data_IF_439684227442
#
_entry.id   IF_439684227442
#
_cell.length_a   1.000
_cell.length_b   1.000
_cell.length_c   1.000
_cell.angle_alpha   90.00
_cell.angle_beta   90.00
_cell.angle_gamma   90.00
#
_symmetry.space_group_name_H-M   'P 1'
#
loop_
_entity.id
_entity.type
_entity.pdbx_description
1 polymer ?
#
# COMPACT_ATOMS: atom_id res chain seq x y z
N UNK A 1 -9.74 -8.18 -10.87
CA UNK A 1 -9.24 -8.59 -9.32
C UNK A 1 -8.76 -7.50 -8.23
N UNK A 2 -9.23 -7.71 -7.04
CA UNK A 2 -8.89 -6.93 -6.11
C UNK A 2 -7.60 -6.73 -5.82
N UNK A 3 -7.20 -5.73 -5.52
CA UNK A 3 -5.85 -5.46 -5.46
C UNK A 3 -5.13 -4.38 -4.28
N UNK A 4 -4.32 -5.30 -3.47
CA UNK A 4 -3.73 -3.86 -2.23
C UNK A 4 -2.56 -3.04 -3.11
N UNK A 5 -2.57 -1.43 -2.94
CA UNK A 5 -1.47 -1.17 -3.57
C UNK A 5 -0.66 -0.34 -2.24
N UNK A 6 0.10 -0.43 -1.87
CA UNK A 6 1.15 0.09 -0.87
C UNK A 6 1.81 1.35 -1.72
N UNK A 7 2.07 2.34 -1.37
CA UNK A 7 2.73 3.74 -1.58
C UNK A 7 2.13 4.50 -2.71
N UNK A 8 0.98 4.39 -2.54
CA UNK A 8 0.10 5.19 -3.69
C UNK A 8 0.27 6.56 -3.53
N UNK A 9 1.10 6.94 -2.84
CA UNK A 9 1.36 8.19 -2.84
C UNK A 9 2.90 8.89 -3.17
N UNK A 10 3.33 7.45 -3.65
CA UNK A 10 5.01 8.00 -4.22
C UNK A 10 4.76 8.10 -5.95
N UNK A 11 5.94 8.21 -6.23
CA UNK A 11 5.42 8.24 -7.91
C UNK A 11 5.05 7.13 -8.66
N UNK A 12 5.77 5.86 -8.53
CA UNK A 12 5.38 4.90 -9.24
C UNK A 12 3.86 4.57 -9.04
N UNK A 13 3.40 4.68 -7.53
CA UNK A 13 1.96 4.06 -7.20
C UNK A 13 0.88 4.89 -8.08
N UNK A 14 1.04 6.61 -7.84
CA UNK A 14 0.28 7.80 -8.41
C UNK A 14 0.61 7.54 -10.19
N UNK A 15 1.29 6.51 -10.51
CA UNK A 15 1.11 6.63 -11.90
C UNK A 15 0.47 5.10 -12.56
N UNK A 16 0.67 4.38 -11.33
CA UNK A 16 0.17 3.00 -11.44
C UNK A 16 -1.22 2.91 -11.26
N UNK A 17 -2.14 3.55 -10.15
CA UNK A 17 -3.14 3.62 -9.93
C UNK A 17 -4.46 3.84 -10.87
N UNK A 18 -4.14 4.87 -11.65
CA UNK A 18 -4.94 4.90 -12.75
C UNK A 18 -5.59 4.01 -13.65
N UNK A 19 -4.15 3.40 -14.34
CA UNK A 19 -3.96 1.74 -14.80
C UNK A 19 -4.77 0.71 -14.11
N UNK A 20 -4.80 0.55 -13.14
CA UNK A 20 -4.88 -0.31 -12.32
C UNK A 20 -6.41 0.12 -12.62
N UNK A 21 -7.14 1.34 -12.37
CA UNK A 21 -8.20 1.48 -12.34
C UNK A 21 -9.01 1.31 -13.57
N UNK A 22 -8.24 1.86 -14.66
CA UNK A 22 -8.57 1.45 -16.21
C UNK A 22 -8.82 -0.22 -16.63
N UNK A 23 -8.32 -1.15 -16.27
CA UNK A 23 -8.28 -2.47 -16.37
C UNK A 23 -9.40 -2.58 -15.62
N UNK A 24 -10.13 -2.47 -14.74
CA UNK A 24 -11.34 -2.93 -14.20
C UNK A 24 -11.01 -3.60 -12.83
N UNK A 25 -9.83 -3.07 -12.18
CA UNK A 25 -9.06 -4.03 -10.92
C UNK A 25 -10.23 -3.16 -9.80
N UNK A 26 -9.93 -3.56 -8.57
CA UNK A 26 -11.03 -2.91 -7.09
C UNK A 26 -9.60 -2.49 -6.53
N UNK A 27 -9.11 -1.62 -6.02
CA UNK A 27 -7.88 -1.40 -5.19
C UNK A 27 -8.02 -0.88 -4.27
N UNK A 28 -7.24 -1.31 -3.71
CA UNK A 28 -7.82 -0.56 -1.67
C UNK A 28 -6.04 0.27 -1.63
N UNK A 29 -5.61 0.83 -1.68
CA UNK A 29 -5.06 1.85 -0.86
C UNK A 29 -4.72 1.86 0.40
N UNK A 30 -3.58 1.74 0.85
CA UNK A 30 -2.70 1.43 1.97
C UNK A 30 -1.66 2.62 2.32
N UNK A 31 -2.57 3.55 3.17
CA UNK A 31 -1.36 5.09 3.11
C UNK A 31 -0.85 5.22 4.63
N UNK A 32 0.17 5.52 5.21
CA UNK A 32 0.10 6.23 6.33
C UNK A 32 -0.37 7.23 7.10
N UNK A 33 -1.10 8.69 5.95
CA UNK A 33 -1.67 9.55 6.20
C UNK A 33 -2.22 9.37 5.00
N UNK A 34 -3.79 9.29 4.85
CA UNK A 34 -4.36 9.99 3.67
C UNK A 34 -4.55 11.17 3.00
N UNK A 35 -4.74 12.45 4.12
CA UNK A 35 -4.37 14.02 4.04
C UNK A 35 -3.27 14.04 2.94
N UNK A 36 -1.95 13.02 2.97
CA UNK A 36 -1.01 12.93 1.87
C UNK A 36 -1.47 12.39 0.41
N UNK A 37 -2.03 12.06 0.43
CA UNK A 37 -2.81 11.28 -0.83
C UNK A 37 -3.38 12.31 -1.91
N UNK A 38 -2.79 12.83 -2.83
CA UNK A 38 -2.76 13.34 -3.58
C UNK A 38 -3.46 13.02 -4.82
N UNK A 39 -4.74 12.50 -4.82
CA UNK A 39 -5.57 12.18 -6.51
C UNK A 39 -6.58 12.70 -6.46
N UNK A 40 -7.17 13.18 -8.23
CA UNK A 40 -8.29 13.80 -8.04
C UNK A 40 -9.20 13.00 -7.30
N UNK A 41 -10.93 13.68 -7.04
CA UNK A 41 -11.71 12.89 -6.95
C UNK A 41 -12.81 11.82 -7.26
N UNK A 42 -12.59 11.88 -8.63
CA UNK A 42 -12.33 10.58 -9.84
C UNK A 42 -12.48 9.51 -9.24
N UNK A 43 -10.85 9.78 -8.96
CA UNK A 43 -10.00 8.63 -9.10
C UNK A 43 -10.31 8.11 -7.61
N UNK A 44 -10.73 9.31 -6.55
CA UNK A 44 -11.18 8.86 -5.16
C UNK A 44 -11.93 7.47 -4.64
N UNK A 45 -12.89 8.37 -5.77
CA UNK A 45 -14.34 7.62 -5.59
C UNK A 45 -14.49 5.97 -5.99
N UNK A 46 -13.13 5.73 -6.77
CA UNK A 46 -13.07 4.68 -7.23
C UNK A 46 -12.59 3.75 -6.75
N UNK A 47 -11.54 3.62 -5.67
CA UNK A 47 -10.83 3.22 -4.80
C UNK A 47 -11.47 2.94 -3.09
N UNK A 48 -10.81 2.15 -2.10
CA UNK A 48 -11.16 2.55 -1.17
C UNK A 48 -9.44 2.31 -0.34
N UNK A 49 -9.60 3.90 0.51
CA UNK A 49 -8.39 3.87 1.27
C UNK A 49 -8.78 3.23 2.72
N UNK A 50 -6.90 2.73 3.08
CA UNK A 50 -6.71 2.60 4.72
C UNK A 50 -5.88 2.76 5.16
N UNK A 51 -5.93 2.97 6.32
CA UNK A 51 -4.48 4.07 7.38
C UNK A 51 -3.72 2.74 8.12
N UNK A 52 -2.57 2.86 6.81
CA UNK A 52 -1.69 0.86 7.43
C UNK A 52 -0.08 2.37 7.60
N UNK A 53 0.61 2.00 8.85
CA UNK A 53 1.88 2.36 8.95
C UNK A 53 2.87 1.45 9.44
N UNK A 54 3.33 0.77 7.97
CA UNK A 54 4.09 0.02 8.27
C UNK A 54 4.92 -0.11 9.03
N UNK A 55 5.58 1.01 9.12
CA UNK A 55 6.73 0.81 10.43
C UNK A 55 6.35 0.13 11.66
N UNK A 56 5.36 0.34 11.97
CA UNK A 56 4.15 0.49 13.57
C UNK A 56 2.79 0.12 13.05
N UNK A 57 2.20 -1.35 13.24
CA UNK A 57 1.03 -1.96 12.46
C UNK A 57 0.30 -2.26 13.66
N UNK A 58 0.54 -2.10 15.28
CA UNK A 58 0.06 -1.81 16.43
C UNK A 58 -1.61 -1.50 16.00
N UNK A 59 -2.11 -0.46 15.13
CA UNK A 59 -2.89 0.07 14.82
C UNK A 59 -3.46 0.01 13.35
N UNK A 60 -2.91 -0.75 12.90
CA UNK A 60 -3.43 -0.76 11.13
C UNK A 60 -4.48 -1.14 11.47
N UNK A 61 -5.44 -0.56 10.39
CA UNK A 61 -6.64 -1.08 9.82
C UNK A 61 -6.50 -2.39 9.08
N UNK A 62 -7.76 -3.16 9.18
CA UNK A 62 -7.30 -4.55 8.90
C UNK A 62 -7.63 -4.31 7.08
N UNK A 63 -6.49 -5.26 6.40
CA UNK A 63 -6.63 -5.62 5.27
C UNK A 63 -7.68 -6.41 5.04
N UNK A 64 -8.31 -6.66 3.45
CA UNK A 64 -9.63 -7.53 3.40
C UNK A 64 -8.72 -8.70 3.19
N UNK A 65 -9.15 -9.81 3.41
CA UNK A 65 -8.62 -11.32 3.11
C UNK A 65 -8.83 -12.02 1.45
N UNK A 66 -9.79 -11.41 1.41
CA UNK A 66 -10.10 -11.63 -0.48
C UNK A 66 -9.36 -10.95 -1.49
N UNK A 67 -8.35 -10.46 -0.86
CA UNK A 67 -6.76 -9.98 -1.94
C UNK A 67 -6.68 -10.84 -3.22
N UNK A 68 -6.36 -10.19 -4.11
CA UNK A 68 -5.80 -11.08 -5.51
C UNK A 68 -4.43 -11.30 -5.44
N UNK A 69 -4.39 -9.34 -5.18
CA UNK A 69 -2.63 -9.21 -5.29
C UNK A 69 -2.18 -8.34 -4.66
N UNK A 70 -1.04 -8.07 -4.33
CA UNK A 70 -0.94 -7.08 -3.64
C UNK A 70 0.86 -6.31 -4.22
N UNK A 71 0.50 -5.03 -4.76
CA UNK A 71 2.13 -4.36 -4.90
C UNK A 71 2.60 -3.70 -3.71
N UNK A 72 3.59 -3.72 -3.63
CA UNK A 72 4.83 -3.30 -2.95
C UNK A 72 5.86 -2.36 -2.90
N UNK A 73 5.22 -1.24 -3.13
CA UNK A 73 5.76 0.35 -3.64
C UNK A 73 6.25 1.03 -2.65
N UNK A 74 6.64 0.66 -1.01
CA UNK A 74 6.81 1.09 0.16
C UNK A 74 8.13 1.70 -0.22
N UNK A 75 8.35 3.21 0.03
CA UNK A 75 9.90 3.71 0.20
C UNK A 75 9.88 4.03 1.50
N UNK A 76 11.14 3.76 2.15
CA UNK A 76 11.31 4.62 3.61
C UNK A 76 12.52 5.92 2.85
N UNK A 77 12.20 6.95 3.02
CA UNK A 77 13.08 8.20 2.84
C UNK A 77 13.55 8.56 3.63
N UNK A 78 14.07 7.82 4.46
CA UNK A 78 15.19 7.88 5.45
C UNK A 78 16.12 9.11 5.18
N UNK A 79 16.49 9.97 6.12
CA UNK A 79 17.85 11.17 5.87
C UNK A 79 18.77 10.23 6.02
N UNK A 80 18.64 9.57 7.26
CA UNK A 80 19.90 8.59 8.68
C UNK A 80 20.30 7.11 7.42
N UNK A 81 21.61 7.01 6.84
CA UNK A 81 21.59 5.52 6.28
C UNK A 81 21.35 4.43 7.04
N UNK A 82 21.81 4.26 8.07
CA UNK A 82 21.57 3.32 9.68
C UNK A 82 20.32 3.13 9.42
N UNK A 83 19.68 4.25 9.91
CA UNK A 83 18.21 4.02 10.28
C UNK A 83 17.12 3.68 8.85
N UNK A 84 17.56 4.40 7.85
CA UNK A 84 16.69 3.79 6.85
C UNK A 84 16.89 2.16 6.27
N UNK A 85 17.79 1.62 6.57
CA UNK A 85 17.99 0.06 5.92
C UNK A 85 17.20 -0.80 7.23
N UNK A 86 17.30 -0.43 8.10
CA UNK A 86 16.53 -1.34 9.48
C UNK A 86 15.08 -0.56 8.87
N UNK A 87 14.37 0.58 8.98
CA UNK A 87 13.17 1.26 8.64
C UNK A 87 12.79 0.18 7.78
N UNK A 88 13.40 -0.27 6.55
CA UNK A 88 12.96 -0.74 5.33
C UNK A 88 12.59 -2.54 5.81
N UNK A 89 13.48 -2.91 6.44
CA UNK A 89 13.52 -3.93 6.51
C UNK A 89 12.46 -4.85 7.66
N UNK A 90 12.20 -3.06 8.22
CA UNK A 90 10.75 -3.30 9.67
C UNK A 90 9.47 -3.50 8.38
N UNK A 91 9.28 -2.30 7.85
CA UNK A 91 7.94 -2.68 6.59
C UNK A 91 7.99 -3.70 6.14
N UNK A 92 9.00 -4.05 5.85
CA UNK A 92 8.93 -4.95 4.45
C UNK A 92 8.23 -6.32 5.19
N UNK A 93 9.30 -6.54 6.65
CA UNK A 93 8.58 -7.80 7.52
C UNK A 93 6.98 -7.73 7.97
N UNK A 94 6.45 -6.37 8.47
CA UNK A 94 5.24 -6.26 8.37
C UNK A 94 4.47 -6.12 7.47
N UNK A 95 5.12 -6.09 6.16
CA UNK A 95 4.27 -6.08 5.12
C UNK A 95 3.37 -7.70 4.70
N UNK A 96 5.04 -8.46 5.10
CA UNK A 96 4.43 -9.75 4.80
C UNK A 96 3.58 -10.73 5.97
N UNK A 97 4.13 -10.19 7.17
CA UNK A 97 3.17 -10.25 7.93
C UNK A 97 1.34 -10.01 8.15
N UNK A 98 1.43 -8.97 7.74
CA UNK A 98 0.00 -8.39 7.55
C UNK A 98 -0.88 -9.39 6.26
N UNK A 99 0.10 -9.91 4.93
CA UNK A 99 -0.43 -10.32 3.46
C UNK A 99 -0.18 -11.65 3.99
N UNK A 100 0.09 -12.74 4.71
CA UNK A 100 0.09 -13.73 5.23
C UNK A 100 -1.44 -14.54 5.90
N UNK A 101 -1.59 -13.36 6.60
CA UNK A 101 -3.00 -13.28 6.80
C UNK A 101 -4.01 -13.23 5.99
N UNK A 102 -3.91 -12.99 4.92
CA UNK A 102 -4.92 -13.07 3.67
C UNK A 102 -5.05 -14.08 2.27
N UNK A 103 -5.50 -13.72 1.12
CA UNK A 103 -5.29 -15.08 0.49
C UNK A 103 -4.38 -14.62 -0.88
N UNK A 104 -3.96 -13.93 -0.78
CA UNK A 104 -3.21 -13.07 -1.89
C UNK A 104 -1.69 -14.31 -2.31
N UNK A 105 -2.20 -13.90 -3.74
CA UNK A 105 -1.50 -15.02 -4.19
C UNK A 105 -0.41 -14.75 -4.99
N UNK A 106 -0.26 -13.92 -5.44
CA UNK A 106 1.34 -12.80 -5.89
C UNK A 106 1.14 -11.40 -5.34
N UNK A 107 2.58 -11.46 -5.07
CA UNK A 107 3.36 -9.61 -4.60
C UNK A 107 3.90 -9.30 -5.97
N UNK A 108 3.81 -7.86 -5.78
CA UNK A 108 4.83 -7.46 -6.73
C UNK A 108 5.66 -5.97 -6.74
#
# INVERSE_FOLDING_TARGET
MKILLTGANGYIGMRLLPQLLDAGHDVICAVRDPKRLSISNDVLERIKVITIDFSDITEAEAIPNDLDAAYYLLHSMSSTQGDFEELENRCAHNFCSLIQKTKVKQVI
#
